data_IF_042377087177
#
_entry.id   IF_042377087177
#
_cell.length_a   1.000
_cell.length_b   1.000
_cell.length_c   1.000
_cell.angle_alpha   90.00
_cell.angle_beta   90.00
_cell.angle_gamma   90.00
#
_symmetry.space_group_name_H-M   'P 1'
#
loop_
_entity.id
_entity.type
_entity.pdbx_description
1 polymer ?
#
# COMPACT_ATOMS: atom_id res chain seq x y z
N UNK A 1 8.78 -14.14 -19.65
CA UNK A 1 7.78 -13.98 -19.19
C UNK A 1 6.97 -14.21 -18.50
N UNK A 2 6.69 -13.94 -17.35
CA UNK A 2 5.92 -14.48 -16.28
C UNK A 2 4.50 -14.77 -16.98
N UNK A 3 3.95 -15.65 -16.29
CA UNK A 3 2.24 -15.64 -15.58
C UNK A 3 1.53 -14.72 -14.93
N UNK A 4 0.16 -13.87 -15.67
CA UNK A 4 -0.50 -12.95 -15.26
C UNK A 4 -0.61 -13.08 -13.42
N UNK A 5 -0.83 -14.25 -13.01
CA UNK A 5 -0.37 -14.60 -11.85
C UNK A 5 0.83 -14.76 -10.74
N UNK A 6 2.23 -15.03 -11.50
CA UNK A 6 3.19 -14.43 -10.76
C UNK A 6 3.27 -12.90 -10.75
N UNK A 7 2.91 -12.02 -11.68
CA UNK A 7 3.00 -10.99 -11.96
C UNK A 7 2.29 -10.39 -10.48
N UNK A 8 1.29 -10.25 -10.06
CA UNK A 8 0.33 -10.03 -9.10
C UNK A 8 0.70 -10.56 -8.14
N UNK A 9 1.22 -11.73 -7.73
CA UNK A 9 1.82 -12.08 -6.91
C UNK A 9 3.63 -11.28 -6.42
N UNK A 10 3.33 -10.85 -6.77
CA UNK A 10 5.09 -10.07 -6.91
C UNK A 10 4.81 -8.89 -6.88
N UNK A 11 3.84 -8.10 -7.28
CA UNK A 11 3.27 -6.53 -7.26
C UNK A 11 3.02 -6.68 -5.60
N UNK A 12 2.09 -7.63 -5.24
CA UNK A 12 1.35 -7.31 -3.47
C UNK A 12 2.72 -8.07 -2.73
N UNK A 13 3.89 -8.87 -2.93
CA UNK A 13 4.95 -8.60 -2.17
C UNK A 13 5.51 -7.36 -2.25
N UNK A 14 5.66 -6.71 -3.11
CA UNK A 14 6.25 -5.52 -3.28
C UNK A 14 5.82 -4.60 -2.14
N UNK A 15 4.13 -3.92 -2.46
CA UNK A 15 3.30 -3.30 -1.59
C UNK A 15 4.10 -3.80 0.69
N UNK A 16 3.85 -5.23 0.41
CA UNK A 16 4.14 -5.81 1.83
C UNK A 16 5.57 -5.78 2.09
N UNK A 17 6.56 -5.89 1.50
CA UNK A 17 8.32 -5.47 1.78
C UNK A 17 8.08 -3.86 2.01
N UNK A 18 7.70 -2.97 1.38
CA UNK A 18 7.40 -1.33 1.39
C UNK A 18 6.58 -1.20 2.97
N UNK A 19 5.75 -2.09 3.39
CA UNK A 19 4.76 -2.02 4.94
C UNK A 19 5.76 -2.02 5.82
N UNK A 20 6.48 -3.42 5.71
CA UNK A 20 7.53 -3.65 6.42
C UNK A 20 8.79 -2.78 6.86
N UNK A 21 8.75 -1.81 5.66
CA UNK A 21 9.75 -0.66 5.97
C UNK A 21 11.28 -1.26 5.15
N UNK A 22 11.33 -2.09 4.43
CA UNK A 22 12.48 -1.80 3.06
C UNK A 22 12.32 -0.89 2.53
N UNK A 23 13.57 -0.68 1.81
CA UNK A 23 13.57 0.56 0.61
C UNK A 23 13.57 -0.23 -0.08
N UNK A 24 12.82 0.70 -1.09
CA UNK A 24 12.93 0.44 -2.57
C UNK A 24 14.19 -0.09 -3.20
N UNK A 25 15.10 0.34 -3.00
CA UNK A 25 16.38 -1.00 -3.81
C UNK A 25 16.51 -2.53 -2.93
N UNK A 26 16.11 -2.27 -1.55
CA UNK A 26 16.37 -3.54 -1.02
C UNK A 26 15.00 -4.51 -1.58
N UNK A 27 13.43 -3.77 -1.79
CA UNK A 27 12.40 -4.50 -2.16
C UNK A 27 12.88 -5.09 -3.61
N UNK A 28 13.43 -3.65 -4.13
CA UNK A 28 13.45 -4.47 -5.87
C UNK A 28 14.85 -5.55 -6.33
N UNK A 29 16.12 -5.29 -5.67
CA UNK A 29 16.81 -6.93 -5.42
C UNK A 29 16.20 -8.06 -4.83
N UNK A 30 15.32 -7.93 -3.83
CA UNK A 30 14.62 -9.41 -3.39
C UNK A 30 13.71 -9.72 -4.36
N UNK A 31 12.73 -9.14 -5.41
CA UNK A 31 11.94 -9.30 -5.93
C UNK A 31 12.79 -9.42 -7.59
N UNK A 32 13.76 -9.32 -7.50
CA UNK A 32 14.08 -9.69 -9.05
C UNK A 32 14.74 -11.21 -9.13
N UNK A 33 15.56 -11.27 -8.05
CA UNK A 33 15.84 -12.91 -7.15
C UNK A 33 15.05 -13.70 -7.64
N UNK A 34 13.53 -13.81 -7.05
CA UNK A 34 12.34 -13.76 -6.98
C UNK A 34 11.75 -14.42 -8.51
N UNK A 35 11.71 -13.31 -8.81
CA UNK A 35 11.19 -12.91 -10.71
C UNK A 35 12.02 -13.73 -11.34
N UNK A 36 13.41 -13.86 -11.17
CA UNK A 36 14.35 -14.78 -12.12
C UNK A 36 13.91 -16.41 -11.51
N UNK A 37 13.88 -16.62 -10.41
CA UNK A 37 13.19 -18.12 -9.93
C UNK A 37 11.91 -18.27 -10.49
N UNK A 38 10.93 -17.54 -10.34
CA UNK A 38 10.06 -17.57 -11.00
C UNK A 38 9.99 -17.77 -12.47
N UNK A 39 10.66 -17.52 -13.08
CA UNK A 39 10.81 -17.13 -15.08
C UNK A 39 11.17 -18.46 -14.95
N UNK A 40 12.44 -19.10 -14.39
CA UNK A 40 12.98 -20.14 -14.55
C UNK A 40 12.30 -21.65 -14.04
N UNK A 41 11.97 -21.60 -13.44
CA UNK A 41 10.60 -22.80 -12.78
C UNK A 41 9.16 -22.68 -13.87
N UNK A 42 8.52 -21.69 -14.25
CA UNK A 42 7.61 -21.26 -15.60
C UNK A 42 8.13 -21.97 -16.68
N UNK A 43 9.30 -21.29 -17.37
CA UNK A 43 10.02 -22.08 -18.57
C UNK A 43 10.63 -23.69 -18.24
N UNK A 44 10.87 -24.39 -17.19
CA UNK A 44 11.27 -25.68 -17.18
C UNK A 44 9.91 -26.38 -16.92
N UNK A 45 8.85 -25.98 -17.13
CA UNK A 45 7.11 -26.55 -16.59
C UNK A 45 7.31 -27.06 -15.40
N UNK A 46 7.98 -26.06 -14.45
CA UNK A 46 7.99 -26.37 -12.96
C UNK A 46 6.78 -25.95 -12.31
N UNK A 47 6.34 -26.48 -11.12
CA UNK A 47 5.00 -26.15 -10.40
C UNK A 47 5.58 -24.73 -9.83
N UNK A 48 4.89 -23.66 -9.74
CA UNK A 48 5.22 -22.20 -9.33
C UNK A 48 3.73 -22.15 -8.64
N UNK A 49 2.87 -23.19 -8.22
CA UNK A 49 1.52 -22.70 -7.83
C UNK A 49 1.90 -22.89 -6.27
N UNK A 50 2.92 -23.50 -5.86
CA UNK A 50 3.78 -23.90 -4.34
C UNK A 50 3.89 -22.23 -4.10
N UNK A 51 4.89 -21.52 -4.69
CA UNK A 51 5.37 -20.70 -4.41
C UNK A 51 4.11 -19.35 -4.22
N UNK A 52 3.29 -19.53 -5.47
CA UNK A 52 2.55 -17.92 -6.04
C UNK A 52 0.92 -18.21 -4.91
N UNK A 53 0.89 -19.26 -4.49
CA UNK A 53 -0.11 -19.42 -2.96
C UNK A 53 0.03 -19.55 -2.06
N UNK A 54 1.43 -19.47 -1.42
CA UNK A 54 1.85 -18.50 -0.47
C UNK A 54 1.16 -17.28 0.03
N UNK A 55 0.97 -17.35 1.10
CA UNK A 55 0.49 -16.03 1.75
C UNK A 55 1.05 -14.93 2.06
N UNK A 56 0.85 -14.13 1.16
CA UNK A 56 2.34 -12.34 0.92
C UNK A 56 2.67 -12.34 2.33
N UNK A 57 1.92 -12.01 3.11
CA UNK A 57 2.53 -12.39 4.83
C UNK A 57 3.80 -13.36 4.89
N UNK A 58 3.39 -14.53 4.94
CA UNK A 58 4.42 -15.37 5.28
C UNK A 58 5.86 -15.31 3.77
N UNK A 59 5.12 -15.01 3.25
CA UNK A 59 6.37 -14.58 1.94
C UNK A 59 7.37 -13.71 2.82
N UNK A 60 6.49 -13.06 2.56
CA UNK A 60 7.49 -11.32 3.54
C UNK A 60 8.17 -11.39 4.43
N UNK A 61 7.15 -12.63 5.63
CA UNK A 61 8.46 -13.10 6.55
C UNK A 61 9.90 -13.38 6.72
N UNK A 62 9.43 -14.96 5.34
CA UNK A 62 10.65 -15.17 4.86
C UNK A 62 11.95 -14.14 4.87
N UNK A 63 11.02 -13.73 3.36
CA UNK A 63 12.27 -12.52 2.50
C UNK A 63 12.80 -11.35 3.24
N UNK A 64 12.09 -11.03 4.36
CA UNK A 64 12.53 -10.28 4.92
C UNK A 64 11.87 -10.31 7.02
N UNK A 65 12.85 -11.24 7.82
CA UNK A 65 12.09 -11.46 9.13
C UNK A 65 12.39 -10.48 10.00
N UNK A 66 13.14 -9.03 9.54
CA UNK A 66 13.02 -7.57 10.20
C UNK A 66 12.08 -6.70 9.84
N UNK A 67 11.26 -6.53 10.78
CA UNK A 67 10.47 -5.40 10.46
C UNK A 67 11.07 -3.77 11.36
N UNK A 68 11.52 -3.10 10.00
CA UNK A 68 11.91 -2.02 10.21
C UNK A 68 10.75 -0.81 9.65
N UNK A 69 10.18 -0.52 10.24
CA UNK A 69 8.85 0.35 10.09
C UNK A 69 8.71 1.48 10.06
N UNK A 70 10.43 2.28 9.72
CA UNK A 70 10.80 3.78 9.63
C UNK A 70 10.99 4.18 8.59
N UNK A 71 11.60 4.02 7.22
CA UNK A 71 11.68 4.95 6.58
C UNK A 71 11.20 5.34 4.80
N UNK A 72 10.02 4.24 4.35
CA UNK A 72 9.56 4.10 2.59
C UNK A 72 8.05 4.87 2.91
N UNK A 73 7.50 4.28 3.65
CA UNK A 73 5.88 4.70 3.74
C UNK A 73 5.54 5.99 4.19
N UNK A 74 6.27 6.59 5.01
CA UNK A 74 6.67 7.45 5.86
C UNK A 74 6.08 8.96 5.06
N UNK A 75 6.77 8.93 4.20
CA UNK A 75 7.22 10.00 2.71
C UNK A 75 6.09 10.02 2.18
N UNK A 76 5.33 8.90 1.35
CA UNK A 76 4.21 9.01 1.02
C UNK A 76 3.01 9.22 2.13
N UNK A 77 2.67 9.05 2.61
CA UNK A 77 1.93 9.14 4.00
C UNK A 77 1.96 11.01 4.40
N UNK A 78 2.89 11.36 4.55
CA UNK A 78 3.38 12.92 4.91
C UNK A 78 2.87 13.62 3.55
N UNK A 79 3.34 13.19 2.24
CA UNK A 79 2.46 14.15 1.33
C UNK A 79 1.39 13.92 0.94
N UNK A 80 0.46 12.58 1.38
CA UNK A 80 -0.55 12.55 1.13
C UNK A 80 -1.37 13.74 2.30
N UNK A 81 -0.76 13.53 3.53
CA UNK A 81 -1.38 14.50 4.14
C UNK A 81 -1.31 15.50 3.96
N UNK A 82 -0.27 16.69 3.34
CA UNK A 82 -0.04 17.53 2.80
C UNK A 82 -1.00 17.86 1.45
N UNK A 83 -1.04 16.58 1.19
CA UNK A 83 -2.04 17.42 0.10
C UNK A 83 -3.21 17.26 -0.02
N UNK A 84 -3.88 16.91 1.10
CA UNK A 84 -5.30 16.90 1.56
C UNK A 84 -5.28 18.09 2.32
N UNK A 85 -4.02 19.16 3.00
CA UNK A 85 -4.09 20.33 3.89
C UNK A 85 -4.33 21.06 2.66
N UNK A 86 -3.49 20.76 1.74
CA UNK A 86 -3.15 22.26 0.18
C UNK A 86 -4.81 21.99 -0.17
N UNK A 87 -5.47 21.17 -0.53
CA UNK A 87 -6.99 20.46 -1.18
C UNK A 87 -7.86 21.83 -0.40
N UNK A 88 -7.72 21.60 1.41
CA UNK A 88 -8.60 22.56 1.86
C UNK A 88 -8.21 23.80 2.13
N UNK A 89 -7.14 24.24 2.52
CA UNK A 89 -6.34 25.36 2.94
C UNK A 89 -6.11 26.30 1.52
N UNK A 90 -6.00 25.62 0.62
CA UNK A 90 -5.50 26.78 -1.25
C UNK A 90 -6.82 27.52 -1.50
N UNK A 91 -8.09 26.96 -1.57
CA UNK A 91 -9.17 27.55 -2.06
C UNK A 91 -9.73 28.96 -1.28
N UNK A 92 -9.83 28.45 -0.13
CA UNK A 92 -9.76 29.07 1.38
C UNK A 92 -8.68 30.85 1.24
N UNK A 93 -7.90 30.20 1.23
CA UNK A 93 -6.52 31.08 0.77
C UNK A 93 -7.02 32.15 -0.72
N UNK A 94 -7.75 31.87 -1.61
CA UNK A 94 -8.07 32.64 -3.15
C UNK A 94 -9.57 32.99 -2.75
N UNK A 95 -10.31 32.42 -1.93
CA UNK A 95 -11.15 33.17 -1.53
C UNK A 95 -11.07 34.35 -1.10
N UNK A 96 -11.23 35.59 -1.78
CA UNK A 96 -10.99 37.06 -1.05
C UNK A 96 -11.75 37.70 0.01
N UNK A 97 -12.65 36.75 0.64
CA UNK A 97 -13.14 37.24 1.66
C UNK A 97 -12.85 36.51 2.95
N UNK A 98 -12.87 37.61 3.68
CA UNK A 98 -12.47 37.36 5.62
C UNK A 98 -11.94 36.08 5.85
N UNK A 99 -11.22 35.51 5.95
CA UNK A 99 -10.05 34.04 6.55
C UNK A 99 -10.53 33.85 7.89
N UNK A 100 -11.75 33.78 8.03
CA UNK A 100 -12.67 33.34 9.66
C UNK A 100 -12.39 31.94 9.69
N UNK A 101 -11.64 31.82 10.02
CA UNK A 101 -11.12 29.62 10.72
C UNK A 101 -12.27 29.83 11.96
N UNK A 102 -13.30 29.51 11.68
CA UNK A 102 -14.08 29.19 12.87
C UNK A 102 -13.68 27.96 13.53
N UNK A 103 -13.95 27.70 14.82
CA UNK A 103 -13.87 26.36 15.48
C UNK A 103 -14.72 25.34 14.68
N UNK A 104 -16.35 25.53 14.45
CA UNK A 104 -16.86 24.94 13.74
C UNK A 104 -16.39 24.39 12.18
N UNK A 105 -15.36 24.81 11.86
CA UNK A 105 -15.00 24.72 10.35
C UNK A 105 -13.85 23.88 10.58
N UNK A 106 -12.73 23.97 11.43
CA UNK A 106 -12.15 22.96 12.10
C UNK A 106 -13.02 21.56 12.45
N UNK A 107 -13.82 21.55 13.47
CA UNK A 107 -14.57 20.49 13.59
C UNK A 107 -15.19 19.62 12.53
N UNK A 108 -15.61 20.25 11.50
CA UNK A 108 -15.87 19.91 9.62
C UNK A 108 -15.09 19.10 9.28
N UNK A 109 -13.99 19.99 8.93
CA UNK A 109 -12.64 19.35 8.30
C UNK A 109 -12.39 17.86 9.08
N UNK A 110 -11.94 18.07 10.81
CA UNK A 110 -11.92 16.70 11.21
C UNK A 110 -12.79 15.74 10.40
N UNK A 111 -14.27 16.25 11.13
CA UNK A 111 -15.11 15.11 11.22
C UNK A 111 -14.98 14.26 9.84
N UNK A 112 -14.58 14.98 8.67
CA UNK A 112 -15.05 14.46 7.26
C UNK A 112 -13.46 13.50 7.13
N UNK A 113 -12.43 14.13 7.42
CA UNK A 113 -11.36 13.41 7.93
C UNK A 113 -11.03 11.97 8.32
N UNK A 114 -11.81 11.79 9.42
CA UNK A 114 -12.26 10.80 10.15
C UNK A 114 -13.30 9.91 9.78
N UNK A 115 -14.40 10.55 9.01
CA UNK A 115 -15.36 9.95 8.54
C UNK A 115 -14.72 9.07 7.29
N UNK A 116 -14.15 9.65 6.57
CA UNK A 116 -13.41 9.04 5.41
C UNK A 116 -12.38 8.07 5.68
N UNK A 117 -11.59 7.88 6.44
CA UNK A 117 -10.26 6.82 6.89
C UNK A 117 -11.33 5.74 7.37
N UNK A 118 -12.65 6.07 7.92
CA UNK A 118 -13.53 4.74 8.66
C UNK A 118 -14.15 4.33 7.68
N UNK A 119 -14.81 5.01 6.78
CA UNK A 119 -15.39 4.90 5.78
C UNK A 119 -14.28 3.69 4.61
N UNK A 120 -13.36 3.94 3.93
CA UNK A 120 -11.97 3.78 3.23
C UNK A 120 -11.36 2.11 3.85
N UNK A 121 -11.70 2.38 5.73
CA UNK A 121 -11.03 1.40 6.17
C UNK A 121 -12.31 -0.01 6.15
N UNK A 122 -13.84 0.34 6.74
CA UNK A 122 -14.79 -0.56 6.24
C UNK A 122 -14.92 -0.89 4.64
N UNK A 123 -14.71 -0.24 3.88
CA UNK A 123 -14.45 -0.46 2.17
C UNK A 123 -13.51 -1.89 1.88
N UNK A 124 -12.31 -0.83 2.43
CA UNK A 124 -11.23 -2.39 2.61
C UNK A 124 -11.12 -3.61 2.74
N UNK A 125 -12.02 -3.30 4.28
CA UNK A 125 -11.85 -4.49 4.90
C UNK A 125 -13.25 -5.51 4.01
N UNK A 126 -14.36 -5.09 3.83
CA UNK A 126 -15.08 -5.35 3.15
C UNK A 126 -14.95 -6.21 1.55
N UNK A 127 -13.57 -5.39 1.06
CA UNK A 127 -13.08 -5.94 -0.24
C UNK A 127 -12.17 -7.26 -0.27
N UNK A 128 -11.38 -7.05 1.08
CA UNK A 128 -10.35 -8.38 1.45
C UNK A 128 -11.25 -9.05 1.93
N UNK A 129 -12.35 -9.13 2.92
CA UNK A 129 -13.04 -10.17 3.33
C UNK A 129 -13.64 -11.20 1.94
N UNK A 130 -14.24 -10.32 0.80
CA UNK A 130 -14.85 -10.66 -0.42
C UNK A 130 -13.55 -11.41 -1.29
N UNK A 131 -12.66 -11.15 -1.06
CA UNK A 131 -11.24 -11.70 -2.11
C UNK A 131 -11.16 -12.57 -1.07
N UNK A 132 -11.05 -13.16 0.10
CA UNK A 132 -10.71 -14.20 0.81
C UNK A 132 -11.94 -15.49 0.84
N UNK A 133 -13.24 -14.92 0.45
CA UNK A 133 -14.13 -15.96 0.65
C UNK A 133 -14.41 -16.72 -0.97
N UNK A 134 -13.76 -15.85 -1.70
CA UNK A 134 -14.28 -16.41 -3.31
C UNK A 134 -13.04 -17.37 -3.30
N UNK A 135 -12.04 -18.17 -3.11
CA UNK A 135 -11.42 -19.32 -2.76
C UNK A 135 -12.07 -20.44 -2.19
#
# INVERSE_FOLDING_TARGET
MLSKQSQDFLEKLRVELLFRGKTEAEVEELLEELEDHLTMAEKNNEDTSSIINTPIKSMADQLSPEISLTTGLYKYITLYFAFILAVIIIPRFLDLGTFDVTIAFLLYIASIVILGVVIGMLILRNTLVRLVTKK
#
